data_IF_866753592638
#
_entry.id   IF_866753592638
#
_cell.length_a   1.000
_cell.length_b   1.000
_cell.length_c   1.000
_cell.angle_alpha   90.00
_cell.angle_beta   90.00
_cell.angle_gamma   90.00
#
_symmetry.space_group_name_H-M   'P 1'
#
loop_
_entity.id
_entity.type
_entity.pdbx_description
1 polymer ?
#
# COMPACT_ATOMS: atom_id res chain seq x y z
N UNK A 1 -16.68 21.19 -17.03
CA UNK A 1 -16.65 19.99 -16.94
C UNK A 1 -15.30 19.50 -15.77
N UNK A 2 -16.06 18.53 -14.64
CA UNK A 2 -14.70 18.69 -13.73
C UNK A 2 -13.30 18.14 -13.76
N UNK A 3 -13.25 17.39 -15.06
CA UNK A 3 -11.93 17.27 -15.46
C UNK A 3 -11.06 18.50 -15.50
N UNK A 4 -11.62 19.64 -16.54
CA UNK A 4 -10.52 20.99 -16.52
C UNK A 4 -10.31 21.07 -15.29
N UNK A 5 -11.24 21.44 -14.06
CA UNK A 5 -10.85 22.01 -13.03
C UNK A 5 -9.87 21.09 -12.03
N UNK A 6 -9.90 20.09 -12.36
CA UNK A 6 -8.85 19.30 -11.39
C UNK A 6 -7.78 19.18 -12.09
N UNK A 7 -7.24 19.68 -13.01
CA UNK A 7 -6.21 19.55 -13.93
C UNK A 7 -5.63 21.10 -13.70
N UNK A 8 -6.47 22.04 -13.67
CA UNK A 8 -6.07 23.41 -13.42
C UNK A 8 -5.51 23.43 -11.89
N UNK A 9 -6.08 22.51 -11.34
CA UNK A 9 -5.59 22.60 -9.32
C UNK A 9 -4.40 22.04 -9.72
N UNK A 10 -3.74 21.04 -10.14
CA UNK A 10 -2.73 20.29 -10.18
C UNK A 10 -1.49 20.85 -10.97
N UNK A 11 -1.99 21.66 -12.17
CA UNK A 11 -1.05 22.72 -12.61
C UNK A 11 -0.67 23.75 -11.66
N UNK A 12 -1.42 24.17 -10.85
CA UNK A 12 -0.85 25.26 -9.89
C UNK A 12 -0.28 24.88 -8.71
N UNK A 13 -0.44 24.11 -8.47
CA UNK A 13 0.18 23.22 -7.25
C UNK A 13 1.50 23.01 -7.86
N UNK A 14 1.88 22.13 -9.07
CA UNK A 14 3.13 22.39 -9.00
C UNK A 14 4.05 23.22 -10.06
N UNK A 15 3.46 24.59 -10.44
CA UNK A 15 3.87 25.94 -10.59
C UNK A 15 3.91 26.21 -9.10
N UNK A 16 3.50 26.09 -8.00
CA UNK A 16 3.70 26.91 -6.66
C UNK A 16 4.80 26.39 -6.27
N UNK A 17 4.72 24.96 -5.93
CA UNK A 17 5.94 24.31 -5.80
C UNK A 17 7.52 24.52 -6.22
N UNK A 18 7.34 24.69 -7.61
CA UNK A 18 8.56 25.20 -8.46
C UNK A 18 9.12 26.31 -8.13
N UNK A 19 8.06 27.37 -7.46
CA UNK A 19 8.98 29.11 -7.36
C UNK A 19 9.04 28.82 -5.62
N UNK A 20 8.82 27.97 -4.69
CA UNK A 20 9.10 27.80 -3.03
C UNK A 20 9.80 27.02 -3.20
N UNK A 21 10.23 26.44 -4.81
CA UNK A 21 11.95 25.98 -4.37
C UNK A 21 13.09 26.52 -4.74
N UNK A 22 12.09 27.63 -5.97
CA UNK A 22 13.70 28.61 -6.74
C UNK A 22 14.03 29.76 -5.45
N UNK A 23 12.53 30.53 -5.12
CA UNK A 23 12.30 31.42 -3.98
C UNK A 23 12.81 31.27 -2.70
N UNK A 24 13.28 32.69 -2.23
CA UNK A 24 12.94 32.60 -0.97
C UNK A 24 12.07 32.57 -0.18
N UNK A 25 12.04 31.61 1.12
CA UNK A 25 10.81 31.64 1.99
C UNK A 25 10.18 32.90 2.51
N UNK A 26 10.64 34.21 2.60
CA UNK A 26 10.36 35.15 3.07
C UNK A 26 10.11 36.44 1.77
N UNK A 27 9.74 35.67 0.56
CA UNK A 27 9.57 36.43 -0.70
C UNK A 27 7.92 36.94 -0.37
N UNK A 28 7.78 38.16 -0.63
CA UNK A 28 6.62 38.74 -0.64
C UNK A 28 5.35 38.01 -1.66
N UNK A 29 5.89 37.12 -2.69
CA UNK A 29 5.00 36.96 -3.49
C UNK A 29 4.71 35.37 -3.25
N UNK A 30 5.35 34.99 -2.32
CA UNK A 30 5.25 33.62 -1.58
C UNK A 30 4.14 33.82 -0.86
N UNK A 31 4.78 34.49 0.67
CA UNK A 31 3.66 35.13 1.24
C UNK A 31 2.26 35.23 0.55
N UNK A 32 2.11 35.93 -0.30
CA UNK A 32 0.68 36.55 -1.02
C UNK A 32 0.34 35.40 -1.28
N UNK A 33 0.60 34.44 -1.59
CA UNK A 33 -0.01 33.16 -2.44
C UNK A 33 -0.33 32.54 -1.24
N UNK A 34 0.63 32.72 -0.34
CA UNK A 34 -0.09 31.41 0.93
C UNK A 34 -0.94 31.71 2.18
N UNK A 35 -0.66 33.13 2.51
CA UNK A 35 -2.36 33.97 2.66
C UNK A 35 -3.11 33.74 2.45
N UNK A 36 -3.46 34.37 0.78
CA UNK A 36 -5.10 34.31 0.08
C UNK A 36 -5.56 32.86 -0.15
N UNK A 37 -4.66 32.28 -0.76
CA UNK A 37 -5.03 30.43 -1.27
C UNK A 37 -5.14 29.55 -0.52
N UNK A 38 -5.12 29.46 1.18
CA UNK A 38 -4.52 28.65 1.83
C UNK A 38 -4.20 27.13 1.54
N UNK A 39 -2.81 27.69 0.33
CA UNK A 39 -1.80 26.74 0.04
C UNK A 39 -0.51 26.81 0.94
N UNK A 40 -1.09 27.10 2.19
CA UNK A 40 0.16 26.83 3.37
C UNK A 40 -0.36 25.15 3.81
N UNK A 41 1.27 24.25 3.09
CA UNK A 41 0.52 23.08 3.49
C UNK A 41 1.07 22.69 5.37
N UNK A 42 -0.18 21.70 4.86
CA UNK A 42 0.10 21.24 6.40
C UNK A 42 1.22 20.18 6.77
N UNK A 43 2.31 20.45 7.41
CA UNK A 43 3.35 19.24 7.13
C UNK A 43 3.38 18.27 7.92
N UNK A 44 2.64 18.42 9.25
CA UNK A 44 1.98 17.65 10.22
C UNK A 44 0.75 16.75 9.76
N UNK A 45 0.10 16.61 8.85
CA UNK A 45 -1.05 16.41 8.01
C UNK A 45 -0.93 15.39 6.86
N UNK A 46 0.14 16.24 6.34
CA UNK A 46 1.27 15.34 5.64
C UNK A 46 1.77 14.15 5.96
N UNK A 47 2.37 14.38 6.72
CA UNK A 47 3.60 13.42 7.77
C UNK A 47 2.83 12.32 8.16
N UNK A 48 1.84 12.76 8.93
CA UNK A 48 0.33 11.36 9.36
C UNK A 48 0.10 10.74 8.44
N UNK A 49 -0.44 11.64 7.14
CA UNK A 49 -0.78 10.73 6.22
C UNK A 49 0.12 9.45 5.94
N UNK A 50 1.29 10.37 5.57
CA UNK A 50 2.46 9.18 4.90
C UNK A 50 2.84 7.85 5.66
N UNK A 51 2.73 8.31 6.73
CA UNK A 51 3.30 7.09 7.94
C UNK A 51 2.46 6.46 7.78
N UNK A 52 0.47 6.55 7.44
CA UNK A 52 -0.86 5.58 7.75
C UNK A 52 -0.71 5.19 5.96
N UNK A 53 -0.05 5.09 5.12
CA UNK A 53 0.32 4.93 3.85
C UNK A 53 1.01 4.08 3.75
N UNK A 54 2.42 4.56 4.86
CA UNK A 54 3.63 3.40 4.91
C UNK A 54 3.36 2.02 5.68
N UNK A 55 2.45 2.20 6.44
CA UNK A 55 1.52 1.11 7.35
C UNK A 55 1.02 0.00 6.70
N UNK A 56 -0.05 0.84 5.84
CA UNK A 56 -1.30 0.20 5.24
C UNK A 56 -0.35 -0.31 3.98
N UNK A 57 0.35 0.07 3.58
CA UNK A 57 1.03 -0.58 2.55
C UNK A 57 1.77 -1.97 3.13
N UNK A 58 2.59 -1.70 4.11
CA UNK A 58 2.86 -3.20 4.72
C UNK A 58 1.85 -4.34 5.26
N UNK A 59 0.84 -3.84 5.60
CA UNK A 59 -0.27 -4.53 6.43
C UNK A 59 -0.64 -5.28 5.07
N UNK A 60 -0.93 -4.72 3.53
CA UNK A 60 -1.52 -5.61 2.83
C UNK A 60 -0.40 -6.65 2.20
N UNK A 61 1.26 -5.93 1.85
CA UNK A 61 1.89 -7.15 1.83
C UNK A 61 2.36 -8.02 2.66
N UNK A 62 2.01 -7.82 4.06
CA UNK A 62 2.25 -9.05 4.79
C UNK A 62 1.43 -10.06 4.63
N UNK A 63 0.07 -9.31 4.57
CA UNK A 63 -1.40 -10.29 4.04
C UNK A 63 -1.29 -10.84 3.50
N UNK A 64 -0.79 -10.72 2.39
CA UNK A 64 -0.63 -11.31 0.67
C UNK A 64 0.43 -12.20 0.83
N UNK A 65 1.30 -12.25 1.41
CA UNK A 65 2.50 -13.51 1.88
C UNK A 65 1.90 -14.32 3.00
N UNK A 66 1.35 -13.55 3.52
CA UNK A 66 0.27 -14.98 4.62
C UNK A 66 -0.69 -16.22 3.41
N UNK A 67 -1.47 -15.46 2.97
CA UNK A 67 -2.29 -16.41 2.10
C UNK A 67 -1.21 -16.90 0.90
N UNK A 68 -0.42 -16.42 0.84
CA UNK A 68 0.72 -18.08 -0.17
C UNK A 68 1.15 -18.60 0.68
N UNK A 69 2.00 -18.73 1.71
CA UNK A 69 1.97 -19.15 2.49
C UNK A 69 0.88 -20.45 3.55
N UNK A 70 -0.04 -19.82 3.92
CA UNK A 70 -0.98 -20.73 3.64
C UNK A 70 -1.31 -21.92 3.06
N UNK A 71 -1.65 -21.61 1.58
CA UNK A 71 -2.22 -22.20 0.56
C UNK A 71 -0.77 -23.06 0.48
N UNK A 72 0.32 -22.89 -0.06
CA UNK A 72 1.41 -23.84 -0.06
C UNK A 72 1.28 -24.81 1.02
N UNK A 73 1.25 -24.40 2.25
CA UNK A 73 1.32 -25.55 3.67
C UNK A 73 -0.32 -26.46 3.86
N UNK A 74 -1.00 -26.03 3.21
CA UNK A 74 -2.51 -26.70 2.94
C UNK A 74 -2.37 -27.59 1.51
N UNK A 75 -1.13 -27.52 0.92
CA UNK A 75 -1.24 -28.09 -0.49
C UNK A 75 0.01 -29.46 -0.26
N UNK A 76 0.60 -28.88 0.60
CA UNK A 76 1.75 -30.18 1.45
C UNK A 76 0.72 -31.02 2.68
N UNK A 77 0.26 -30.34 3.07
CA UNK A 77 -0.95 -31.02 4.22
C UNK A 77 -1.56 -32.12 3.51
N UNK A 78 -2.52 -31.92 2.63
CA UNK A 78 -3.17 -32.62 1.81
C UNK A 78 -2.46 -33.80 1.19
N UNK A 79 -1.13 -33.64 0.80
CA UNK A 79 -0.42 -34.57 -0.04
C UNK A 79 0.07 -35.81 1.39
N UNK A 80 0.09 -34.90 2.16
CA UNK A 80 0.57 -36.19 3.55
C UNK A 80 -0.64 -37.04 4.27
N UNK A 81 -1.71 -36.20 4.05
CA UNK A 81 -3.09 -37.04 4.43
C UNK A 81 -3.15 -38.14 3.37
N UNK A 82 -3.13 -37.90 1.84
CA UNK A 82 -3.41 -38.75 0.53
C UNK A 82 -2.49 -39.87 1.19
N UNK A 83 -1.18 -39.44 1.12
CA UNK A 83 -0.08 -40.25 1.10
C UNK A 83 -0.77 -41.45 2.57
N UNK A 84 -0.59 -41.03 3.49
CA UNK A 84 -0.69 -41.94 4.71
C UNK A 84 -2.04 -42.89 4.53
N UNK A 85 -3.10 -42.40 3.58
CA UNK A 85 -4.07 -43.03 3.76
C UNK A 85 -4.05 -44.23 2.74
N UNK A 86 -3.16 -44.26 1.85
CA UNK A 86 -2.63 -44.86 0.40
C UNK A 86 -1.13 -46.13 1.62
N UNK A 87 -0.56 -45.67 2.15
CA UNK A 87 0.05 -46.62 3.05
C UNK A 87 -1.26 -47.29 4.05
N UNK A 88 -1.70 -46.58 4.75
CA UNK A 88 -2.89 -47.96 5.46
C UNK A 88 -3.40 -48.49 4.61
N UNK A 89 -3.88 -48.27 3.59
CA UNK A 89 -5.38 -49.08 2.69
C UNK A 89 -4.01 -50.51 2.44
N UNK A 90 -3.06 -50.01 1.97
CA UNK A 90 -1.82 -50.96 1.67
C UNK A 90 -1.62 -52.32 3.10
N UNK A 91 -1.56 -51.97 3.75
CA UNK A 91 -1.40 -52.47 4.90
C UNK A 91 -2.55 -53.24 5.60
N UNK A 92 -4.13 -52.61 5.52
CA UNK A 92 -5.31 -53.38 5.63
C UNK A 92 -5.26 -54.89 4.82
N UNK A 93 -5.07 -54.17 3.35
CA UNK A 93 -4.98 -55.26 1.94
C UNK A 93 -4.05 -56.35 2.33
N UNK A 94 -2.78 -56.61 2.67
CA UNK A 94 -2.02 -57.55 3.24
C UNK A 94 -2.17 -58.01 4.68
N UNK A 95 -2.89 -57.42 5.58
CA UNK A 95 -3.37 -57.88 6.50
C UNK A 95 -4.76 -58.77 6.12
N UNK A 96 -5.48 -58.69 5.14
CA UNK A 96 -6.97 -59.63 4.97
C UNK A 96 -6.44 -60.59 3.91
N UNK A 97 -5.32 -60.97 3.73
CA UNK A 97 -4.71 -62.05 2.71
C UNK A 97 -3.90 -63.15 4.16
#
# INVERSE_FOLDING_TARGET
>A
TQWREHQNWEEADLKYRALKMVLPSDDPNIRYIEKHFNVQRDEDVIYKLRTRVDVYEDSVYQHHKMVEVASYKDSIARQLIDESNRIKMQINSKKSK
#
